data_IF_065463778177
#
_entry.id   IF_065463778177
#
_cell.length_a   1.000
_cell.length_b   1.000
_cell.length_c   1.000
_cell.angle_alpha   90.00
_cell.angle_beta   90.00
_cell.angle_gamma   90.00
#
_symmetry.space_group_name_H-M   'P 1'
#
loop_
_entity.id
_entity.type
_entity.pdbx_description
1 polymer ?
#
# COMPACT_ATOMS: atom_id res chain seq x y z
N UNK A 1 -8.69 -16.06 7.54
CA UNK A 1 -8.28 -15.81 6.23
C UNK A 1 -7.28 -16.12 5.59
N UNK A 2 -6.26 -17.01 4.31
CA UNK A 2 -4.87 -16.81 4.42
C UNK A 2 -4.47 -15.91 3.54
N UNK A 3 -2.73 -15.51 4.01
CA UNK A 3 -2.45 -14.76 3.61
C UNK A 3 -1.91 -15.10 1.78
N UNK A 4 -1.06 -13.91 1.18
CA UNK A 4 -0.47 -14.55 -0.12
C UNK A 4 0.86 -14.84 -0.07
N UNK A 5 1.23 -15.99 -0.73
CA UNK A 5 2.54 -16.53 -0.63
C UNK A 5 3.41 -16.31 -1.91
N UNK A 6 4.17 -15.65 -2.48
CA UNK A 6 5.04 -15.89 -3.37
C UNK A 6 6.49 -17.11 -3.20
N UNK A 7 6.40 -17.56 -4.32
CA UNK A 7 7.31 -18.50 -3.86
C UNK A 7 8.01 -18.43 -5.97
N UNK A 8 9.59 -18.14 -5.67
CA UNK A 8 10.63 -17.83 -6.55
C UNK A 8 10.16 -17.22 -7.66
N UNK A 9 9.07 -15.96 -7.43
CA UNK A 9 8.86 -15.14 -8.16
C UNK A 9 9.82 -14.01 -8.77
N UNK A 10 9.84 -14.60 -10.48
CA UNK A 10 10.84 -13.68 -11.28
C UNK A 10 10.33 -13.06 -12.53
N UNK A 11 10.09 -11.31 -12.53
CA UNK A 11 9.91 -10.74 -14.01
C UNK A 11 10.88 -9.90 -14.63
N UNK A 12 10.91 -9.87 -15.85
CA UNK A 12 11.73 -9.72 -16.95
C UNK A 12 10.99 -8.46 -17.74
N UNK A 13 11.72 -7.54 -18.31
CA UNK A 13 11.17 -6.53 -19.07
C UNK A 13 12.16 -6.44 -20.34
N UNK A 14 11.90 -6.80 -21.69
CA UNK A 14 12.75 -6.69 -22.94
C UNK A 14 13.05 -4.56 -23.36
N UNK A 15 14.08 -4.43 -22.96
CA UNK A 15 14.08 -3.08 -23.16
C UNK A 15 15.65 -3.05 -24.39
N UNK A 16 15.13 -2.61 -25.54
CA UNK A 16 15.98 -2.53 -27.23
C UNK A 16 16.81 -4.06 -27.62
N UNK A 17 15.77 -5.26 -27.39
CA UNK A 17 16.37 -6.38 -27.51
C UNK A 17 17.26 -6.99 -25.69
N UNK A 18 17.18 -6.03 -25.27
CA UNK A 18 18.00 -6.90 -24.05
C UNK A 18 16.91 -7.15 -23.17
N UNK A 19 17.29 -8.15 -21.99
CA UNK A 19 16.32 -8.44 -20.95
C UNK A 19 16.83 -8.30 -19.80
N UNK A 20 16.14 -7.43 -19.43
CA UNK A 20 16.19 -6.89 -18.15
C UNK A 20 15.66 -7.52 -16.97
N UNK A 21 16.56 -8.09 -15.80
CA UNK A 21 15.45 -8.91 -15.01
C UNK A 21 15.54 -7.81 -13.99
N UNK A 22 13.81 -7.61 -13.18
CA UNK A 22 13.28 -6.60 -12.44
C UNK A 22 13.21 -7.54 -10.88
N UNK A 23 13.06 -8.50 -11.31
CA UNK A 23 12.69 -9.48 -9.51
C UNK A 23 13.35 -10.41 -9.81
N UNK A 24 14.03 -11.25 -9.21
CA UNK A 24 14.90 -12.36 -9.02
C UNK A 24 14.57 -13.59 -8.16
N UNK A 25 13.81 -14.30 -8.47
CA UNK A 25 13.24 -15.16 -7.11
C UNK A 25 12.75 -14.59 -5.85
N UNK A 26 11.70 -13.87 -5.72
CA UNK A 26 11.24 -13.17 -4.78
C UNK A 26 11.02 -14.68 -4.17
N UNK A 27 10.84 -14.87 -2.44
CA UNK A 27 10.12 -15.64 -1.59
C UNK A 27 9.27 -14.58 -0.37
N UNK A 28 8.34 -14.42 -0.68
CA UNK A 28 7.56 -13.67 0.45
C UNK A 28 6.33 -14.01 0.92
N UNK A 29 6.08 -14.26 1.75
CA UNK A 29 5.42 -14.32 2.91
C UNK A 29 4.49 -13.24 2.97
N UNK A 30 2.97 -13.14 2.43
CA UNK A 30 2.49 -11.40 3.04
C UNK A 30 1.40 -12.37 4.18
N UNK A 31 1.46 -11.56 5.61
CA UNK A 31 0.45 -12.51 6.18
C UNK A 31 -1.05 -11.79 6.25
N UNK A 32 -1.88 -12.54 6.45
CA UNK A 32 -3.78 -11.70 6.18
C UNK A 32 -3.53 -10.95 7.55
N UNK A 33 -4.60 -9.75 7.38
CA UNK A 33 -5.01 -8.81 8.05
C UNK A 33 -4.02 -8.18 8.75
N UNK A 34 -2.67 -7.76 8.08
CA UNK A 34 -1.59 -7.11 8.68
C UNK A 34 -1.42 -6.14 7.94
N UNK A 35 -0.51 -5.21 7.87
CA UNK A 35 0.02 -4.48 6.81
C UNK A 35 1.96 -4.92 6.95
N UNK A 36 1.77 -5.65 5.64
CA UNK A 36 3.13 -5.47 5.18
C UNK A 36 3.96 -4.48 4.30
N UNK A 37 5.11 -3.84 4.63
CA UNK A 37 5.68 -2.93 3.79
C UNK A 37 6.90 -3.28 3.06
N UNK A 38 6.77 -3.00 1.70
CA UNK A 38 8.08 -2.62 0.98
C UNK A 38 8.88 -1.49 0.92
N UNK A 39 10.03 -1.53 1.56
CA UNK A 39 11.00 -0.48 1.59
C UNK A 39 12.21 -0.55 0.49
N UNK A 40 12.59 0.31 -0.28
CA UNK A 40 13.73 0.13 -1.15
C UNK A 40 13.87 1.34 -1.68
N UNK A 41 14.60 1.77 -2.77
CA UNK A 41 15.41 2.69 -3.64
C UNK A 41 14.06 2.86 -4.50
N UNK A 42 14.26 4.20 -5.29
CA UNK A 42 13.71 4.13 -6.46
C UNK A 42 14.04 3.38 -7.72
N UNK A 43 13.43 2.29 -8.38
CA UNK A 43 13.63 1.85 -9.39
C UNK A 43 14.00 0.20 -8.64
N UNK A 44 13.70 -0.59 -7.54
CA UNK A 44 14.39 -1.70 -7.11
C UNK A 44 13.63 -2.59 -7.19
N UNK A 45 12.00 -2.36 -7.75
CA UNK A 45 11.17 -3.08 -8.73
C UNK A 45 10.06 -3.14 -7.41
N UNK A 46 9.68 -2.33 -6.79
CA UNK A 46 8.55 -2.25 -5.83
C UNK A 46 7.27 -2.48 -6.53
N UNK A 47 6.97 -1.34 -7.21
CA UNK A 47 5.69 -1.20 -7.85
C UNK A 47 5.94 -2.65 -8.93
N UNK A 48 6.60 -3.32 -9.32
CA UNK A 48 6.42 -4.55 -9.98
C UNK A 48 6.24 -5.45 -9.22
N UNK A 49 6.30 -5.52 -8.48
CA UNK A 49 6.13 -6.49 -7.01
C UNK A 49 4.84 -6.53 -6.88
N UNK A 50 4.35 -5.34 -6.75
CA UNK A 50 2.76 -4.81 -6.32
C UNK A 50 2.10 -5.11 -7.13
N UNK A 51 2.15 -4.60 -8.86
CA UNK A 51 1.54 -5.43 -9.74
C UNK A 51 1.41 -6.68 -10.29
N UNK A 52 2.63 -7.78 -10.12
CA UNK A 52 2.17 -9.05 -10.13
C UNK A 52 1.08 -9.07 -8.54
N UNK A 53 1.44 -9.03 -7.47
CA UNK A 53 0.70 -8.99 -6.25
C UNK A 53 -0.80 -8.78 -6.76
N UNK A 54 -1.18 -8.19 -7.53
CA UNK A 54 -2.29 -7.46 -7.68
C UNK A 54 -3.23 -8.42 -9.01
N UNK A 55 -2.14 -9.06 -9.80
CA UNK A 55 -2.67 -9.56 -11.00
C UNK A 55 -2.65 -8.52 -12.26
N UNK A 56 -2.40 -7.31 -12.50
CA UNK A 56 -2.40 -6.12 -13.22
C UNK A 56 -1.38 -6.53 -14.51
N UNK A 57 -0.38 -7.04 -13.37
CA UNK A 57 0.92 -7.78 -14.93
C UNK A 57 1.00 -9.31 -14.65
N UNK A 58 1.58 -10.34 -15.02
CA UNK A 58 2.01 -11.59 -14.73
C UNK A 58 3.26 -11.48 -15.03
N UNK A 59 4.01 -12.66 -13.93
CA UNK A 59 5.01 -13.34 -13.86
C UNK A 59 5.75 -13.63 -14.48
N UNK A 60 6.87 -14.03 -14.78
CA UNK A 60 7.52 -14.78 -16.12
C UNK A 60 7.97 -16.13 -15.22
N UNK A 61 8.34 -16.39 -13.69
CA UNK A 61 8.85 -17.52 -13.17
C UNK A 61 7.97 -17.63 -12.19
N UNK A 62 8.01 -19.19 -11.43
CA UNK A 62 7.71 -18.95 -10.04
C UNK A 62 6.05 -19.26 -9.83
N UNK A 63 5.80 -18.70 -8.94
CA UNK A 63 3.74 -18.91 -8.20
C UNK A 63 3.73 -18.02 -7.57
N UNK A 64 2.39 -17.34 -7.80
CA UNK A 64 1.46 -16.43 -6.41
C UNK A 64 0.55 -17.17 -6.02
N UNK A 65 0.10 -17.61 -4.83
CA UNK A 65 -0.61 -18.52 -4.12
C UNK A 65 -1.43 -17.81 -3.01
N UNK A 66 -2.78 -18.19 -3.19
CA UNK A 66 -4.14 -17.33 -2.29
C UNK A 66 -4.41 -15.81 -2.92
N UNK A 67 -3.72 -15.24 -4.18
CA UNK A 67 -4.33 -13.79 -4.70
C UNK A 67 -5.27 -14.39 -5.26
N UNK A 68 -5.89 -15.26 -6.39
CA UNK A 68 -7.04 -15.39 -7.03
C UNK A 68 -8.10 -15.32 -6.10
N UNK A 69 -8.21 -15.52 -5.49
CA UNK A 69 -9.49 -15.45 -4.34
C UNK A 69 -9.76 -14.89 -3.65
N UNK A 70 -9.27 -13.32 -3.38
CA UNK A 70 -9.33 -12.55 -3.01
C UNK A 70 -9.90 -11.06 -3.60
N UNK A 71 -10.62 -10.57 -2.72
CA UNK A 71 -11.38 -9.17 -2.97
C UNK A 71 -10.21 -8.21 -3.64
N UNK A 72 -9.52 -7.64 -4.16
CA UNK A 72 -7.89 -6.64 -4.38
C UNK A 72 -8.36 -5.40 -4.58
N UNK A 73 -8.21 -4.17 -3.90
CA UNK A 73 -7.97 -2.86 -4.41
C UNK A 73 -6.82 -2.40 -4.71
N UNK A 74 -6.80 -1.47 -5.05
CA UNK A 74 -5.35 -0.85 -5.35
C UNK A 74 -5.37 0.96 -5.15
N UNK A 75 -4.43 1.04 -4.68
CA UNK A 75 -4.35 2.68 -4.39
C UNK A 75 -2.90 2.98 -5.42
N UNK A 76 -3.21 4.08 -6.10
CA UNK A 76 -2.41 4.30 -7.52
C UNK A 76 -1.22 5.66 -6.49
N UNK A 77 0.04 6.04 -6.98
CA UNK A 77 0.72 7.05 -5.80
C UNK A 77 -0.02 8.52 -6.71
N UNK A 78 -0.30 8.31 -8.23
CA UNK A 78 -1.41 9.23 -8.48
C UNK A 78 -3.04 8.78 -7.93
N UNK A 79 -4.16 9.98 -7.57
CA UNK A 79 -5.17 9.76 -7.43
C UNK A 79 -6.22 9.51 -7.91
N UNK A 80 -5.89 9.47 -9.18
CA UNK A 80 -6.53 8.64 -10.38
C UNK A 80 -8.07 8.79 -10.56
N UNK A 81 -8.66 9.81 -9.78
CA UNK A 81 -9.94 10.51 -10.03
C UNK A 81 -10.54 10.76 -10.65
N UNK A 82 -11.75 10.33 -11.18
CA UNK A 82 -12.77 10.76 -12.03
C UNK A 82 -13.20 12.17 -11.97
N UNK A 83 -12.66 13.08 -13.10
CA UNK A 83 -13.14 14.45 -12.77
C UNK A 83 -14.12 14.80 -13.19
N UNK A 84 -15.24 14.15 -13.43
CA UNK A 84 -16.75 14.00 -13.56
C UNK A 84 -17.67 13.50 -12.93
N UNK A 85 -17.34 13.05 -11.84
CA UNK A 85 -17.53 12.61 -10.68
C UNK A 85 -17.20 13.51 -9.34
N UNK A 86 -18.15 13.48 -8.21
CA UNK A 86 -18.07 14.13 -7.09
C UNK A 86 -17.52 13.22 -5.96
N UNK A 87 -16.94 13.44 -4.95
CA UNK A 87 -16.10 12.83 -3.89
C UNK A 87 -16.75 11.84 -3.91
N UNK A 88 -18.52 11.44 -3.37
CA UNK A 88 -19.28 10.33 -3.24
C UNK A 88 -19.04 9.34 -4.54
N UNK A 89 -19.32 9.69 -5.52
CA UNK A 89 -19.49 9.33 -6.58
C UNK A 89 -17.73 8.33 -7.44
N UNK A 90 -17.00 9.35 -7.10
CA UNK A 90 -15.32 8.36 -7.04
C UNK A 90 -15.69 7.54 -5.76
N UNK A 91 -15.66 7.19 -4.55
CA UNK A 91 -15.66 6.55 -3.90
C UNK A 91 -16.20 5.30 -4.01
N UNK A 92 -17.39 5.32 -4.30
CA UNK A 92 -18.42 4.05 -5.22
C UNK A 92 -17.82 3.64 -6.53
N UNK A 93 -17.05 4.66 -6.88
CA UNK A 93 -17.06 3.98 -8.38
C UNK A 93 -16.32 2.55 -8.57
N UNK A 94 -16.68 1.88 -9.36
CA UNK A 94 -16.46 0.66 -9.84
C UNK A 94 -17.34 -0.38 -8.61
N UNK A 95 -18.14 0.05 -7.78
CA UNK A 95 -18.75 -0.77 -7.21
C UNK A 95 -20.36 -1.08 -8.01
N UNK A 96 -20.66 -1.93 -7.71
CA UNK A 96 -22.42 -2.37 -8.83
C UNK A 96 -23.39 -1.96 -7.55
N UNK A 97 -24.23 -0.85 -8.03
CA UNK A 97 -24.89 -0.33 -7.36
C UNK A 97 -25.78 -0.91 -6.44
N UNK A 98 -26.51 -2.05 -6.30
CA UNK A 98 -27.24 -2.94 -5.57
C UNK A 98 -26.11 -3.53 -4.32
N UNK A 99 -24.70 -3.12 -4.08
CA UNK A 99 -24.09 -3.32 -3.20
C UNK A 99 -23.15 -2.35 -2.59
N UNK A 100 -24.00 -1.54 -2.93
CA UNK A 100 -23.21 -0.15 -1.91
C UNK A 100 -23.67 -0.02 -0.70
N UNK A 101 -22.80 0.00 0.44
CA UNK A 101 -23.11 -0.16 1.61
C UNK A 101 -22.96 1.54 2.33
N UNK A 102 -24.12 2.19 1.93
CA UNK A 102 -24.14 3.61 2.30
C UNK A 102 -23.45 4.25 3.24
N UNK A 103 -23.81 3.20 4.44
CA UNK A 103 -23.22 3.41 6.03
C UNK A 103 -22.23 3.46 6.18
N UNK A 104 -21.40 2.52 5.35
CA UNK A 104 -19.83 2.56 5.10
C UNK A 104 -19.14 3.03 4.25
N UNK A 105 -19.64 3.48 3.22
CA UNK A 105 -19.18 4.85 2.97
C UNK A 105 -19.28 6.03 3.57
N UNK A 106 -20.41 6.38 4.21
CA UNK A 106 -20.79 7.59 4.97
C UNK A 106 -19.79 7.70 5.50
N UNK A 107 -19.14 6.34 6.35
CA UNK A 107 -18.73 6.44 7.99
C UNK A 107 -17.16 6.46 7.30
N UNK A 108 -16.41 5.90 6.21
CA UNK A 108 -15.32 6.17 5.33
C UNK A 108 -15.06 7.69 5.12
N UNK A 109 -15.87 8.16 4.46
CA UNK A 109 -15.78 9.30 3.99
C UNK A 109 -15.75 10.29 5.42
N UNK A 110 -16.00 10.14 6.30
CA UNK A 110 -16.08 10.89 7.76
C UNK A 110 -14.90 10.71 8.14
N UNK A 111 -14.33 8.92 8.44
CA UNK A 111 -13.19 9.14 9.05
C UNK A 111 -11.60 9.67 8.09
N UNK A 112 -12.19 9.95 6.68
CA UNK A 112 -10.97 10.42 5.90
C UNK A 112 -10.95 12.05 6.34
N UNK A 113 -11.61 12.67 6.83
CA UNK A 113 -12.27 14.24 7.25
C UNK A 113 -12.33 14.65 5.78
N UNK A 114 -13.41 13.89 4.96
CA UNK A 114 -14.24 14.52 3.84
C UNK A 114 -15.53 15.42 3.63
N UNK A 115 -16.41 14.92 4.79
CA UNK A 115 -17.81 14.91 4.97
C UNK A 115 -18.25 16.39 4.48
N UNK A 116 -17.34 17.35 4.71
CA UNK A 116 -18.10 18.94 4.08
C UNK A 116 -17.56 19.07 2.74
N UNK A 117 -17.01 18.07 2.18
CA UNK A 117 -16.73 17.90 0.76
C UNK A 117 -17.07 16.84 -0.27
N UNK A 118 -18.32 16.50 0.42
CA UNK A 118 -18.87 15.16 0.24
C UNK A 118 -19.74 15.53 -1.49
N UNK A 119 -19.86 16.20 -2.18
CA UNK A 119 -20.54 17.03 -3.30
C UNK A 119 -19.46 17.59 -4.27
N UNK A 120 -18.14 17.46 -3.76
CA UNK A 120 -17.36 18.26 -4.43
C UNK A 120 -16.62 17.71 -5.24
N UNK A 121 -16.14 18.05 -6.60
CA UNK A 121 -15.25 17.39 -7.45
C UNK A 121 -13.96 17.77 -7.78
N UNK A 122 -13.48 16.67 -7.75
CA UNK A 122 -11.88 16.58 -7.86
C UNK A 122 -11.03 18.00 -8.28
N UNK A 123 -11.24 18.92 -8.96
CA UNK A 123 -10.94 20.17 -9.57
C UNK A 123 -10.93 21.14 -8.08
N UNK A 124 -12.05 20.75 -6.97
CA UNK A 124 -11.62 22.19 -6.37
C UNK A 124 -11.64 20.93 -4.82
N UNK A 125 -10.69 20.27 -5.05
CA UNK A 125 -9.97 19.52 -3.92
C UNK A 125 -8.34 19.62 -4.11
N UNK A 126 -7.59 19.93 -2.70
CA UNK A 126 -5.96 19.56 -3.09
C UNK A 126 -5.86 18.35 -3.20
N UNK A 127 -4.29 18.83 -3.17
CA UNK A 127 -3.63 17.36 -3.51
C UNK A 127 -4.06 16.47 -2.34
N UNK A 128 -3.92 16.92 -1.21
CA UNK A 128 -3.92 15.46 -0.18
C UNK A 128 -5.38 14.94 -0.62
N UNK A 129 -6.39 16.03 -0.37
CA UNK A 129 -8.15 15.36 -0.26
C UNK A 129 -8.28 15.02 -1.37
N UNK A 130 -7.66 14.66 -2.47
CA UNK A 130 -7.69 13.72 -3.96
C UNK A 130 -7.23 12.79 -3.49
N UNK A 131 -5.51 12.40 -2.47
CA UNK A 131 -5.64 10.82 -1.95
C UNK A 131 -6.28 10.80 -1.10
N UNK A 132 -6.89 11.52 -0.17
CA UNK A 132 -8.18 10.68 0.51
C UNK A 132 -8.87 10.37 0.02
N UNK A 133 -9.55 10.79 -1.04
CA UNK A 133 -10.61 10.17 -1.82
C UNK A 133 -10.28 9.05 -2.65
N UNK A 134 -9.29 8.63 -3.16
CA UNK A 134 -8.56 7.42 -3.31
C UNK A 134 -8.12 6.00 -2.84
N UNK A 135 -8.06 6.99 -1.52
CA UNK A 135 -7.68 5.00 -0.39
C UNK A 135 -9.05 5.46 0.00
N UNK A 136 -9.77 6.08 0.49
CA UNK A 136 -11.40 5.79 0.45
C UNK A 136 -12.39 5.15 -0.44
N UNK A 137 -12.17 5.25 -1.57
CA UNK A 137 -12.81 4.37 -2.32
C UNK A 137 -12.03 3.11 -2.40
N UNK A 138 -10.63 2.74 -2.37
CA UNK A 138 -10.06 1.26 -1.86
C UNK A 138 -10.79 0.52 -0.72
N UNK A 139 -10.76 1.51 0.10
CA UNK A 139 -12.08 0.74 1.49
C UNK A 139 -13.03 0.30 1.34
N UNK A 140 -13.89 1.33 0.56
CA UNK A 140 -15.16 1.51 0.08
C UNK A 140 -15.62 0.02 -0.28
N UNK A 141 -14.78 -0.42 -1.44
CA UNK A 141 -15.10 -1.76 -2.11
C UNK A 141 -15.17 -3.03 -1.60
N UNK A 142 -15.01 -2.82 -0.28
CA UNK A 142 -14.60 -4.05 1.09
C UNK A 142 -13.58 -4.73 0.73
N UNK A 143 -12.90 -4.92 0.31
CA UNK A 143 -11.53 -5.87 -0.02
C UNK A 143 -11.23 -6.38 1.16
N UNK A 144 -10.57 -7.95 0.78
CA UNK A 144 -9.90 -8.43 1.53
C UNK A 144 -8.30 -8.51 1.08
N UNK A 145 -7.87 -7.56 0.55
CA UNK A 145 -6.48 -6.70 0.28
C UNK A 145 -6.12 -6.01 -0.23
N UNK A 146 -5.26 -5.10 0.14
CA UNK A 146 -5.23 -3.50 -0.49
C UNK A 146 -3.69 -3.55 -0.82
N UNK A 147 -3.41 -3.18 -1.99
CA UNK A 147 -1.98 -2.70 -2.58
C UNK A 147 -2.10 -0.82 -2.61
N UNK A 148 -0.86 -0.83 -2.02
CA UNK A 148 -0.82 1.00 -1.84
C UNK A 148 0.46 1.13 -2.49
N UNK A 149 0.91 1.85 -3.67
CA UNK A 149 1.55 2.55 -4.39
C UNK A 149 2.44 3.70 -4.06
N UNK A 150 2.94 4.32 -3.11
CA UNK A 150 3.79 5.43 -2.24
C UNK A 150 2.44 6.43 -2.05
N UNK A 151 1.55 6.07 -1.78
CA UNK A 151 0.43 6.65 -1.74
C UNK A 151 0.60 8.20 -0.48
N UNK A 152 1.21 8.27 0.31
CA UNK A 152 1.89 9.69 0.76
C UNK A 152 2.80 10.23 0.49
N UNK A 153 3.57 9.81 -0.96
CA UNK A 153 4.56 10.80 -1.58
C UNK A 153 4.54 12.23 -1.69
N UNK A 154 3.12 12.37 -2.30
CA UNK A 154 3.02 14.07 -2.70
C UNK A 154 2.36 14.32 -1.78
N UNK A 155 2.41 14.24 -0.04
CA UNK A 155 2.08 15.09 0.89
C UNK A 155 2.91 15.62 1.64
N UNK A 156 2.66 16.84 2.81
CA UNK A 156 3.33 17.59 3.09
C UNK A 156 3.44 16.57 4.74
N UNK A 157 4.71 17.06 5.43
CA UNK A 157 4.41 16.23 6.94
C UNK A 157 3.19 15.84 7.48
N UNK A 158 2.70 17.59 7.67
CA UNK A 158 1.38 17.01 8.78
C UNK A 158 0.43 16.15 8.66
N UNK A 159 0.13 16.83 7.12
CA UNK A 159 -1.04 15.94 6.18
C UNK A 159 -0.52 14.37 6.35
N UNK A 160 0.62 14.10 6.08
CA UNK A 160 1.47 12.56 6.00
C UNK A 160 1.11 12.10 7.32
N UNK A 161 1.19 12.23 8.45
CA UNK A 161 1.40 12.13 9.89
C UNK A 161 -0.24 11.59 10.15
N UNK A 162 -1.09 12.76 9.88
CA UNK A 162 -2.71 12.47 9.99
C UNK A 162 -3.03 11.04 9.31
N UNK A 163 -2.64 10.85 7.75
CA UNK A 163 -3.32 10.07 7.07
C UNK A 163 -2.86 8.54 7.35
N UNK A 164 -1.30 8.45 8.09
CA UNK A 164 -0.85 7.47 8.23
C UNK A 164 -1.60 7.03 9.77
N UNK A 165 -1.99 8.01 10.72
CA UNK A 165 -2.79 7.35 11.58
C UNK A 165 -4.46 6.98 10.90
N UNK A 166 -5.18 8.18 10.23
CA UNK A 166 -6.31 7.64 9.69
C UNK A 166 -6.29 6.15 8.70
N UNK A 167 -5.24 6.09 7.91
CA UNK A 167 -4.87 4.12 7.85
C UNK A 167 -4.92 3.52 8.93
N UNK A 168 -4.26 3.66 10.23
CA UNK A 168 -3.95 2.32 10.71
C UNK A 168 -5.44 2.03 11.94
N UNK A 169 -6.34 3.54 11.52
CA UNK A 169 -7.62 3.23 12.23
C UNK A 169 -8.50 2.61 11.32
N UNK A 170 -8.45 2.83 10.26
CA UNK A 170 -9.42 2.45 9.41
C UNK A 170 -8.40 0.54 9.09
N UNK A 171 -7.43 0.53 9.05
CA UNK A 171 -7.04 -0.60 8.81
C UNK A 171 -7.16 -1.39 10.31
N UNK A 172 -7.29 -1.09 11.62
CA UNK A 172 -7.73 -1.88 12.98
C UNK A 172 -9.27 -2.07 12.43
N UNK A 173 -10.06 -1.17 12.25
CA UNK A 173 -11.35 -1.42 12.16
C UNK A 173 -12.34 -2.66 11.29
N UNK A 174 -11.66 -2.09 9.80
CA UNK A 174 -11.50 -3.60 8.82
C UNK A 174 -11.03 -4.57 8.64
N UNK A 175 -9.72 -4.74 9.26
CA UNK A 175 -8.82 -5.89 9.01
C UNK A 175 -8.59 -6.07 7.94
N UNK A 176 -8.20 -5.27 6.75
CA UNK A 176 -8.30 -6.04 5.68
C UNK A 176 -6.35 -6.18 5.34
N UNK A 177 -6.07 -7.19 4.80
CA UNK A 177 -4.23 -7.29 4.99
C UNK A 177 -4.22 -6.16 4.00
N UNK A 178 -3.02 -5.09 3.92
CA UNK A 178 -2.14 -3.92 3.43
C UNK A 178 -0.87 -4.35 2.36
N UNK A 179 -0.65 -4.38 1.50
CA UNK A 179 1.06 -4.42 1.04
C UNK A 179 1.11 -3.07 0.64
N UNK A 180 1.98 -2.12 1.66
CA UNK A 180 2.36 -0.74 1.18
C UNK A 180 3.55 -0.94 0.91
N UNK A 181 3.71 -0.01 -0.54
CA UNK A 181 5.10 0.56 -0.67
C UNK A 181 5.18 1.56 -1.04
N UNK A 182 6.78 2.38 -0.23
CA UNK A 182 7.39 3.54 0.14
C UNK A 182 8.87 3.36 -0.03
N UNK A 183 9.70 4.70 -0.22
CA UNK A 183 10.97 4.57 -0.05
C UNK A 183 11.05 5.50 1.08
N UNK A 184 10.51 5.76 2.44
CA UNK A 184 10.47 6.26 3.72
C UNK A 184 10.49 5.27 4.64
N UNK A 185 11.34 5.09 5.52
CA UNK A 185 11.39 4.06 6.61
C UNK A 185 11.00 4.63 7.84
N UNK A 186 10.39 6.04 7.92
CA UNK A 186 9.76 6.45 8.97
C UNK A 186 8.11 5.67 8.97
N UNK A 187 7.41 5.95 7.43
CA UNK A 187 6.68 5.03 7.06
C UNK A 187 6.36 3.63 7.29
N UNK A 188 7.42 3.40 7.14
CA UNK A 188 7.60 1.43 7.06
C UNK A 188 7.69 1.09 8.78
N UNK A 189 8.46 2.12 9.61
CA UNK A 189 8.40 1.55 10.85
C UNK A 189 6.77 1.85 11.83
N UNK A 190 6.69 3.05 11.45
CA UNK A 190 5.29 3.63 11.87
C UNK A 190 4.12 2.74 11.44
N UNK A 191 3.71 2.06 10.17
CA UNK A 191 2.66 1.78 9.63
C UNK A 191 3.14 -0.32 9.44
N UNK A 192 3.89 -0.76 9.48
CA UNK A 192 4.59 -2.08 9.20
C UNK A 192 4.41 -2.87 10.33
N UNK A 193 3.46 -3.99 10.22
CA UNK A 193 3.88 -5.58 11.23
C UNK A 193 4.82 -5.78 10.58
N UNK A 194 5.09 -6.23 9.39
CA UNK A 194 6.26 -6.28 8.58
C UNK A 194 6.76 -5.28 7.42
N UNK A 195 8.36 -5.48 7.78
CA UNK A 195 9.09 -4.76 7.06
C UNK A 195 9.70 -5.17 6.35
N UNK A 196 9.66 -4.85 4.85
CA UNK A 196 10.66 -5.91 3.75
C UNK A 196 12.04 -5.05 2.76
N UNK A 197 12.98 -5.45 3.42
CA UNK A 197 13.84 -4.37 2.31
C UNK A 197 14.07 -5.20 1.47
N UNK A 198 13.65 -4.55 -0.57
CA UNK A 198 13.85 -4.90 -1.32
C UNK A 198 15.00 -4.01 -1.82
N UNK A 199 15.77 -4.54 -2.46
CA UNK A 199 17.26 -4.28 -3.41
C UNK A 199 17.28 -5.16 -4.70
N UNK A 200 17.51 -4.15 -5.89
CA UNK A 200 18.14 -4.61 -6.59
C UNK A 200 17.08 -5.50 -7.57
N UNK A 201 15.64 -5.89 -7.41
CA UNK A 201 15.15 -7.20 -7.74
C UNK A 201 14.72 -8.22 -6.84
N UNK A 202 16.01 -8.41 -5.68
CA UNK A 202 15.96 -9.39 -4.34
C UNK A 202 15.48 -8.95 -3.54
N UNK A 203 15.03 -9.38 -2.35
CA UNK A 203 14.61 -9.30 -0.75
C UNK A 203 15.84 -9.52 -0.46
N UNK A 204 16.70 -8.57 0.73
CA UNK A 204 17.77 -8.13 1.22
C UNK A 204 17.62 -8.67 2.52
N UNK A 205 16.69 -7.86 3.05
CA UNK A 205 16.23 -8.44 4.65
C UNK A 205 14.76 -8.34 5.19
N UNK A 206 14.32 -8.94 5.96
CA UNK A 206 12.56 -9.12 6.83
C UNK A 206 12.65 -8.69 7.68
N UNK A 207 12.17 -7.49 8.55
CA UNK A 207 11.88 -7.92 9.78
C UNK A 207 9.91 -7.39 10.36
N UNK A 208 10.00 -8.31 11.37
CA UNK A 208 8.70 -8.23 12.05
C UNK A 208 8.45 -7.17 13.51
N UNK A 209 7.78 -5.98 13.43
CA UNK A 209 7.39 -5.92 14.58
C UNK A 209 6.10 -6.36 14.82
N UNK A 210 6.50 -6.39 16.42
CA UNK A 210 5.40 -7.06 17.46
C UNK A 210 4.13 -6.29 17.86
N UNK A 211 4.92 -5.03 18.28
CA UNK A 211 4.35 -4.16 18.94
C UNK A 211 3.31 -3.24 18.07
N UNK A 212 2.23 -2.71 18.13
CA UNK A 212 1.25 -2.31 17.97
C UNK A 212 1.59 -1.14 17.28
N UNK A 213 0.82 -0.39 16.31
CA UNK A 213 1.14 0.82 15.85
C UNK A 213 1.22 2.01 16.27
N UNK A 214 0.06 1.71 17.24
CA UNK A 214 -0.73 2.82 17.99
C UNK A 214 0.52 3.03 19.46
N UNK A 215 1.14 1.42 19.63
CA UNK A 215 2.00 1.80 20.61
C UNK A 215 3.19 2.29 21.01
N UNK A 216 3.97 2.38 19.42
CA UNK A 216 5.03 2.54 19.06
C UNK A 216 5.48 3.64 19.10
N UNK A 217 6.42 4.19 20.08
CA UNK A 217 7.80 5.45 19.64
C UNK A 217 8.69 5.25 18.95
N UNK A 218 9.01 5.94 18.20
CA UNK A 218 10.18 6.07 17.19
C UNK A 218 11.91 6.40 17.65
N UNK A 219 11.36 6.92 18.83
CA UNK A 219 12.67 7.30 19.51
C UNK A 219 12.73 6.55 20.96
N UNK A 220 12.26 5.29 20.78
CA UNK A 220 12.50 4.23 21.43
C UNK A 220 14.18 3.84 21.10
N UNK A 221 15.11 3.16 21.91
CA UNK A 221 15.86 2.97 21.75
C UNK A 221 15.99 1.50 20.51
N UNK A 222 14.83 0.70 20.90
CA UNK A 222 14.43 -0.51 19.78
C UNK A 222 14.55 0.04 18.72
N UNK A 223 13.75 0.91 18.53
CA UNK A 223 13.19 1.61 17.15
C UNK A 223 14.28 2.39 16.49
N UNK A 224 15.07 2.98 16.92
CA UNK A 224 16.12 3.81 16.62
C UNK A 224 17.51 2.72 16.48
N UNK A 225 17.87 1.32 17.03
CA UNK A 225 18.58 0.54 16.76
C UNK A 225 17.85 -0.35 14.87
N UNK A 226 16.21 -0.58 14.99
CA UNK A 226 15.74 -1.56 13.76
C UNK A 226 16.18 -0.28 12.63
N UNK A 227 15.85 0.91 12.72
CA UNK A 227 16.39 1.99 11.72
C UNK A 227 17.52 2.33 11.11
N UNK A 228 18.70 2.03 12.12
CA UNK A 228 20.09 1.74 11.86
C UNK A 228 20.35 0.38 10.73
N UNK A 229 19.49 -0.19 11.24
CA UNK A 229 19.66 -1.76 10.64
C UNK A 229 19.20 -1.74 9.32
N UNK A 230 17.88 -1.22 8.88
CA UNK A 230 17.49 -0.76 7.45
C UNK A 230 17.93 0.23 7.12
N UNK A 231 18.59 1.38 7.40
CA UNK A 231 19.80 2.20 6.74
C UNK A 231 20.62 1.53 6.21
N UNK A 232 21.51 0.68 7.21
CA UNK A 232 22.46 0.01 6.68
C UNK A 232 22.27 -1.17 5.66
N UNK A 233 21.44 -1.34 5.45
CA UNK A 233 20.57 -2.28 4.52
C UNK A 233 20.43 -2.11 3.25
N UNK A 234 20.18 -0.49 3.32
CA UNK A 234 19.32 0.21 1.78
C UNK A 234 21.08 0.90 1.30
N UNK A 235 22.13 1.08 2.55
CA UNK A 235 23.39 1.65 1.72
C UNK A 235 23.94 0.53 0.79
N UNK A 236 23.98 0.44 -0.39
CA UNK A 236 24.71 -0.49 -1.51
C UNK A 236 26.50 0.11 -0.89
N UNK A 237 27.31 -1.11 -1.01
CA UNK A 237 28.83 -1.11 -1.32
C UNK A 237 28.75 -0.94 -2.22
#
# INVERSE_FOLDING_TARGET
MDGIKLANVSKFYTVEKESIKVLNGIDLDIPANKITVILGRSGCGKTTLLRLVSGLESFDQGEIIGADSKRKAYVFQEDRLMPWLDVKSNITFGIHKKEIDHNRVDEIIETVGLKKFYNAYPSQLSGGMKQRVSIARAFAYDPDFIMMDEPFSALDYFTREQMQDELLRIHERLKCSILFVTHSIDEALVLGDKIIVLEKGIIKSQYEIEEKSNDRDLLDDKFVKLKKQIIDDLKVI
#
